data_IF_412679945326
#
_entry.id   IF_412679945326
#
_cell.length_a   1.000
_cell.length_b   1.000
_cell.length_c   1.000
_cell.angle_alpha   90.00
_cell.angle_beta   90.00
_cell.angle_gamma   90.00
#
_symmetry.space_group_name_H-M   'P 1'
#
loop_
_entity.id
_entity.type
_entity.pdbx_description
1 polymer ?
#
# COMPACT_ATOMS: atom_id res chain seq x y z
N UNK A 1 1.66 -10.92 -31.93
CA UNK A 1 0.36 -11.75 -32.48
C UNK A 1 -1.48 -11.64 -31.90
N UNK A 2 -1.50 -9.88 -31.71
CA UNK A 2 -1.77 -9.10 -32.95
C UNK A 2 -2.79 -9.82 -33.28
N UNK A 3 -4.33 -9.26 -32.84
CA UNK A 3 -5.38 -8.41 -34.09
C UNK A 3 -6.06 -7.54 -33.19
N UNK A 4 -5.65 -6.19 -33.23
CA UNK A 4 -6.31 -5.00 -33.43
C UNK A 4 -6.95 -4.62 -34.74
N UNK A 5 -7.82 -4.55 -35.15
CA UNK A 5 -8.35 -4.44 -36.41
C UNK A 5 -9.26 -4.89 -36.53
N UNK A 6 -10.56 -3.38 -36.26
CA UNK A 6 -12.22 -3.62 -36.45
C UNK A 6 -12.43 -2.29 -35.81
N UNK A 7 -11.66 -1.14 -35.82
CA UNK A 7 -12.64 0.23 -36.34
C UNK A 7 -11.89 0.64 -37.65
N UNK A 8 -13.37 0.25 -38.93
CA UNK A 8 -13.64 1.12 -39.72
C UNK A 8 -14.89 0.34 -40.64
N UNK A 9 -15.81 0.84 -40.58
CA UNK A 9 -16.58 0.91 -41.71
C UNK A 9 -18.65 0.84 -41.28
N UNK A 10 -18.48 2.03 -41.18
CA UNK A 10 -20.14 2.46 -41.00
C UNK A 10 -20.94 2.08 -42.22
N UNK A 11 -21.51 1.41 -41.84
CA UNK A 11 -22.94 0.79 -42.39
C UNK A 11 -24.38 0.76 -42.05
N UNK A 12 -25.23 1.95 -42.23
CA UNK A 12 -26.27 1.71 -41.99
C UNK A 12 -26.92 0.76 -41.07
N UNK A 13 -27.29 0.58 -39.44
CA UNK A 13 -28.16 0.22 -39.32
C UNK A 13 -29.66 1.25 -39.00
N UNK A 14 -30.29 1.21 -40.10
CA UNK A 14 -32.00 2.02 -40.24
C UNK A 14 -32.74 0.63 -39.40
N UNK A 15 -33.54 2.09 -38.47
CA UNK A 15 -34.60 1.53 -38.30
C UNK A 15 -34.66 0.49 -37.04
N UNK A 16 -34.37 0.34 -36.12
CA UNK A 16 -34.53 -0.92 -34.63
C UNK A 16 -35.67 -0.09 -34.01
N UNK A 17 -35.35 1.84 -33.97
CA UNK A 17 -35.84 2.20 -33.13
C UNK A 17 -37.17 2.27 -33.22
N UNK A 18 -38.05 1.57 -34.84
CA UNK A 18 -39.00 1.75 -35.11
C UNK A 18 -40.07 0.59 -34.28
N UNK A 19 -39.08 -0.77 -34.15
CA UNK A 19 -39.90 -1.89 -33.94
C UNK A 19 -40.15 -2.01 -32.07
N UNK A 20 -38.98 -1.09 -31.28
CA UNK A 20 -38.89 -0.77 -30.39
C UNK A 20 -39.88 -0.22 -29.55
N UNK A 21 -40.15 1.25 -30.88
CA UNK A 21 -41.17 1.70 -30.14
C UNK A 21 -42.51 1.12 -30.72
N UNK A 22 -42.97 0.73 -31.50
CA UNK A 22 -44.15 -0.47 -31.86
C UNK A 22 -44.26 -1.06 -30.84
N UNK A 23 -43.68 -1.93 -30.35
CA UNK A 23 -43.89 -2.88 -28.77
C UNK A 23 -43.85 -1.87 -27.68
N UNK A 24 -42.97 -1.19 -27.27
CA UNK A 24 -43.70 -0.06 -26.85
C UNK A 24 -45.04 0.44 -26.79
N UNK A 25 -45.30 0.96 -27.73
CA UNK A 25 -46.68 1.48 -28.22
C UNK A 25 -47.56 0.75 -27.89
N UNK A 26 -47.62 -1.12 -28.16
CA UNK A 26 -48.18 -1.92 -28.02
C UNK A 26 -48.08 -2.55 -26.27
N UNK A 27 -47.82 -2.54 -25.26
CA UNK A 27 -47.71 -2.54 -24.13
C UNK A 27 -47.39 -1.06 -23.30
N UNK A 28 -48.55 0.03 -24.19
CA UNK A 28 -49.11 0.83 -23.43
C UNK A 28 -50.45 0.60 -22.35
N UNK A 29 -49.61 0.75 -21.25
CA UNK A 29 -50.12 0.48 -19.92
C UNK A 29 -51.89 0.65 -20.09
N UNK A 30 -52.44 -0.91 -20.17
CA UNK A 30 -54.07 -0.59 -20.25
C UNK A 30 -54.54 0.66 -18.78
N UNK A 31 -55.02 1.61 -19.24
CA UNK A 31 -55.51 2.96 -18.38
C UNK A 31 -56.11 1.96 -17.40
N UNK A 32 -55.35 1.83 -16.11
CA UNK A 32 -55.86 1.06 -14.63
C UNK A 32 -57.10 2.21 -14.62
N UNK A 33 -58.45 1.64 -14.70
CA UNK A 33 -59.72 3.06 -14.82
C UNK A 33 -59.43 3.41 -13.36
N UNK A 34 -60.26 4.46 -13.12
CA UNK A 34 -60.14 5.94 -12.23
C UNK A 34 -60.77 4.75 -10.80
N UNK A 35 -61.93 3.69 -11.69
CA UNK A 35 -62.60 2.72 -10.90
C UNK A 35 -61.50 2.02 -9.79
N UNK A 36 -60.52 1.24 -10.91
CA UNK A 36 -59.66 0.53 -10.34
C UNK A 36 -58.96 1.32 -8.62
N UNK A 37 -58.48 2.47 -9.69
CA UNK A 37 -57.86 3.29 -8.19
C UNK A 37 -58.67 3.71 -7.27
N UNK A 38 -60.06 4.20 -7.19
CA UNK A 38 -60.96 4.44 -6.53
C UNK A 38 -61.06 3.16 -5.54
N UNK A 39 -61.76 2.14 -6.07
CA UNK A 39 -61.35 0.67 -5.93
C UNK A 39 -60.35 0.08 -4.53
N UNK A 40 -59.20 0.41 -5.14
CA UNK A 40 -57.83 0.35 -4.27
C UNK A 40 -57.89 1.33 -3.18
N UNK A 41 -58.36 2.48 -2.99
CA UNK A 41 -58.56 3.36 -2.24
C UNK A 41 -59.74 3.15 -1.05
N UNK A 42 -60.51 2.62 -1.57
CA UNK A 42 -61.57 2.41 -0.98
C UNK A 42 -61.13 0.83 0.11
N UNK A 43 -60.27 0.23 -0.91
CA UNK A 43 -60.39 -0.88 -0.04
C UNK A 43 -58.98 -1.24 1.37
N UNK A 44 -57.94 -0.33 0.80
CA UNK A 44 -56.86 0.14 1.77
C UNK A 44 -57.41 0.84 2.66
N UNK A 45 -58.73 1.88 2.52
CA UNK A 45 -59.39 2.43 3.72
C UNK A 45 -59.94 1.74 4.42
N UNK A 46 -60.77 0.42 3.98
CA UNK A 46 -61.58 -0.39 4.91
C UNK A 46 -60.49 -1.60 5.10
N UNK A 47 -58.94 -1.69 5.30
CA UNK A 47 -58.18 -2.44 5.37
C UNK A 47 -57.40 -2.35 6.67
N UNK A 48 -57.38 -0.45 6.75
CA UNK A 48 -56.95 0.37 7.49
C UNK A 48 -57.82 0.43 8.58
N UNK A 49 -59.00 0.93 8.27
CA UNK A 49 -60.16 0.97 9.18
C UNK A 49 -60.22 -0.83 9.88
N UNK A 50 -60.45 -1.78 9.12
CA UNK A 50 -60.80 -3.24 10.30
C UNK A 50 -59.12 -3.76 10.70
N UNK A 51 -58.18 -2.53 10.06
CA UNK A 51 -56.85 -3.34 11.10
C UNK A 51 -56.54 -2.40 12.38
N UNK A 52 -56.93 -1.01 12.13
CA UNK A 52 -57.32 -0.37 13.53
C UNK A 52 -58.50 -0.71 14.29
N UNK A 53 -59.31 -1.16 14.34
CA UNK A 53 -60.49 -1.30 14.88
C UNK A 53 -59.80 -2.92 15.92
N UNK A 54 -59.47 -3.70 15.34
CA UNK A 54 -59.07 -5.05 15.62
C UNK A 54 -57.96 -4.62 16.67
N UNK A 55 -56.98 -3.62 16.19
CA UNK A 55 -55.94 -2.90 17.69
C UNK A 55 -56.70 -2.42 18.36
N UNK A 56 -57.98 -1.75 17.99
CA UNK A 56 -58.89 -1.27 19.01
C UNK A 56 -59.73 -2.08 20.38
N UNK A 57 -60.21 -3.29 19.97
CA UNK A 57 -60.75 -4.43 20.40
C UNK A 57 -60.00 -5.05 21.10
N UNK A 58 -58.44 -5.40 20.71
CA UNK A 58 -57.44 -6.33 21.47
C UNK A 58 -56.18 -5.46 21.58
N UNK A 59 -56.28 -4.17 22.56
CA UNK A 59 -54.76 -3.53 22.62
C UNK A 59 -53.76 -4.10 23.05
N UNK A 60 -53.69 -5.19 24.11
CA UNK A 60 -53.02 -6.03 24.99
C UNK A 60 -52.28 -6.93 24.34
N UNK A 61 -53.11 -7.40 22.85
CA UNK A 61 -52.75 -8.56 22.59
C UNK A 61 -50.83 -7.96 21.49
N UNK A 62 -51.72 -6.99 20.84
CA UNK A 62 -50.82 -6.27 19.98
C UNK A 62 -49.61 -5.41 20.93
N UNK A 63 -49.60 -5.02 21.82
CA UNK A 63 -48.38 -4.58 22.72
C UNK A 63 -47.25 -6.04 22.94
N UNK A 64 -48.20 -6.81 23.15
CA UNK A 64 -47.07 -8.61 23.58
C UNK A 64 -46.30 -8.99 22.45
N UNK A 65 -47.25 -8.41 20.91
CA UNK A 65 -46.91 -8.86 19.87
C UNK A 65 -45.78 -8.03 19.23
N UNK A 66 -45.75 -6.98 19.52
CA UNK A 66 -44.94 -5.06 19.28
C UNK A 66 -43.43 -5.48 20.02
N UNK A 67 -43.81 -6.20 21.69
CA UNK A 67 -42.91 -6.72 22.39
C UNK A 67 -41.88 -8.08 21.86
N UNK A 68 -42.72 -8.99 21.86
CA UNK A 68 -41.78 -9.76 20.41
C UNK A 68 -41.35 -9.75 19.85
N UNK A 69 -41.76 -8.65 19.12
CA UNK A 69 -40.39 -8.31 17.82
C UNK A 69 -39.55 -7.46 18.23
N UNK A 70 -39.72 -6.67 19.21
CA UNK A 70 -38.60 -5.94 19.79
C UNK A 70 -37.61 -6.60 20.12
N UNK A 71 -37.43 -8.07 20.63
CA UNK A 71 -37.35 -9.04 21.28
C UNK A 71 -35.73 -9.20 19.98
N UNK A 72 -36.03 -8.95 19.17
CA UNK A 72 -35.00 -9.29 17.60
C UNK A 72 -34.15 -8.33 17.84
N UNK A 73 -34.18 -7.30 18.19
CA UNK A 73 -33.13 -6.27 18.83
C UNK A 73 -31.86 -7.08 19.68
N UNK A 74 -32.18 -8.13 20.57
CA UNK A 74 -31.29 -8.81 21.05
C UNK A 74 -30.13 -9.78 20.44
N UNK A 75 -30.31 -9.84 19.01
CA UNK A 75 -29.47 -10.77 18.09
C UNK A 75 -28.21 -9.36 17.50
N UNK A 76 -28.40 -8.39 17.74
CA UNK A 76 -27.48 -7.46 17.89
C UNK A 76 -26.34 -7.46 18.77
N UNK A 77 -26.38 -8.76 19.51
CA UNK A 77 -25.07 -8.93 20.44
C UNK A 77 -23.94 -9.48 20.18
N UNK A 78 -24.25 -10.14 18.92
CA UNK A 78 -23.64 -11.09 18.06
C UNK A 78 -22.64 -10.09 16.48
N UNK A 79 -23.11 -8.80 16.84
CA UNK A 79 -22.44 -7.84 15.89
C UNK A 79 -21.05 -8.15 15.47
N UNK A 80 -20.53 -8.89 14.71
CA UNK A 80 -18.73 -8.72 14.74
C UNK A 80 -18.50 -7.80 13.23
N UNK A 81 -18.04 -6.25 13.92
CA UNK A 81 -17.68 -5.02 13.09
C UNK A 81 -16.17 -5.51 12.63
N UNK A 82 -16.31 -5.93 11.19
CA UNK A 82 -14.82 -6.00 10.26
C UNK A 82 -14.93 -4.80 10.00
N UNK A 83 -14.03 -4.77 10.05
CA UNK A 83 -13.14 -2.78 9.88
C UNK A 83 -12.01 -3.54 9.31
N UNK A 84 -11.98 -3.76 8.00
CA UNK A 84 -11.09 -4.32 6.88
C UNK A 84 -11.22 -3.24 5.96
N UNK A 85 -10.24 -2.46 5.44
CA UNK A 85 -10.33 -1.24 4.25
C UNK A 85 -10.44 -2.27 2.74
N UNK A 86 -10.23 -3.37 2.97
CA UNK A 86 -9.53 -4.48 1.91
C UNK A 86 -11.00 -5.01 1.22
N UNK A 87 -11.58 -5.37 2.48
CA UNK A 87 -12.93 -6.37 2.20
C UNK A 87 -14.39 -5.12 2.01
N UNK A 88 -14.50 -4.02 2.96
CA UNK A 88 -15.21 -3.00 2.30
C UNK A 88 -15.23 -2.12 1.40
N UNK A 89 -14.45 -2.44 0.69
CA UNK A 89 -13.78 -1.39 -0.93
C UNK A 89 -13.67 -1.95 -1.81
N UNK A 90 -13.30 -3.50 -1.74
CA UNK A 90 -13.17 -4.55 -2.89
C UNK A 90 -13.75 -5.35 -3.12
N UNK A 91 -14.37 -5.74 -4.36
CA UNK A 91 -15.16 -6.67 -4.66
C UNK A 91 -14.49 -8.40 -4.54
N UNK A 92 -14.98 -9.28 -3.58
CA UNK A 92 -14.61 -10.45 -2.90
C UNK A 92 -13.77 -11.19 -4.20
N UNK A 93 -14.20 -10.95 -5.55
CA UNK A 93 -14.12 -12.01 -6.55
C UNK A 93 -13.32 -11.24 -7.23
N UNK A 94 -12.54 -10.52 -6.87
CA UNK A 94 -11.65 -9.31 -7.59
C UNK A 94 -10.39 -10.49 -7.97
N UNK A 95 -9.45 -10.19 -9.34
CA UNK A 95 -8.47 -11.29 -9.69
C UNK A 95 -7.24 -10.97 -8.16
N UNK A 96 -7.31 -9.58 -7.73
CA UNK A 96 -6.31 -9.02 -7.01
C UNK A 96 -6.38 -9.57 -5.66
N UNK A 97 -7.46 -10.01 -4.93
CA UNK A 97 -7.69 -11.03 -3.80
C UNK A 97 -7.18 -12.76 -4.64
N UNK A 98 -7.06 -13.32 -5.55
CA UNK A 98 -6.81 -14.59 -5.38
C UNK A 98 -5.91 -14.42 -5.38
N UNK A 99 -4.64 -13.08 -6.50
CA UNK A 99 -2.90 -12.93 -6.28
C UNK A 99 -2.60 -12.86 -4.54
N UNK A 100 -3.46 -12.08 -3.95
CA UNK A 100 -2.74 -11.83 -2.76
C UNK A 100 -3.07 -13.37 -1.97
N UNK A 101 -3.80 -13.81 -2.20
CA UNK A 101 -4.36 -14.73 -1.27
C UNK A 101 -2.91 -16.14 -1.75
N UNK A 102 -3.10 -16.09 -3.29
CA UNK A 102 -1.68 -17.28 -3.48
C UNK A 102 -0.58 -16.92 -2.98
N UNK A 103 0.23 -15.46 -3.11
CA UNK A 103 0.85 -14.95 -2.43
C UNK A 103 1.27 -15.20 -0.87
N UNK A 104 0.23 -15.32 0.07
CA UNK A 104 -0.16 -15.60 1.56
C UNK A 104 0.06 -16.96 1.82
N UNK A 105 -0.18 -18.30 0.78
CA UNK A 105 0.04 -19.24 0.84
C UNK A 105 1.46 -19.53 0.63
N UNK A 106 2.32 -18.67 -0.35
CA UNK A 106 3.58 -18.68 -0.31
C UNK A 106 4.44 -18.19 0.63
N UNK A 107 3.86 -17.13 1.63
CA UNK A 107 4.81 -17.05 2.36
C UNK A 107 4.41 -17.92 3.80
N UNK A 108 3.62 -18.33 4.23
CA UNK A 108 3.66 -19.27 5.25
C UNK A 108 2.14 -18.34 5.84
N UNK A 109 1.75 -17.40 5.37
CA UNK A 109 1.29 -16.08 6.40
C UNK A 109 -0.64 -16.60 6.57
N UNK A 110 -1.07 -16.59 7.70
CA UNK A 110 -2.70 -16.43 7.90
C UNK A 110 -3.17 -15.52 7.64
N UNK A 111 -2.80 -14.41 7.72
CA UNK A 111 -3.42 -12.98 7.84
C UNK A 111 -2.22 -11.94 6.94
N UNK A 112 -3.19 -11.21 6.39
CA UNK A 112 -2.62 -9.48 6.12
C UNK A 112 -1.79 -8.96 6.89
N UNK A 113 -0.48 -9.02 6.68
CA UNK A 113 0.33 -8.29 7.46
C UNK A 113 0.14 -6.87 8.44
N UNK A 114 -0.02 -6.14 9.55
CA UNK A 114 0.17 -4.85 9.56
C UNK A 114 1.50 -4.15 9.28
N UNK A 115 1.16 -3.19 8.49
CA UNK A 115 2.04 -1.97 7.87
C UNK A 115 2.78 -0.81 8.61
N UNK A 116 3.47 -0.68 9.06
CA UNK A 116 3.47 0.45 9.79
C UNK A 116 5.14 1.28 8.76
N UNK A 117 5.00 2.76 8.38
CA UNK A 117 5.97 3.26 7.36
C UNK A 117 6.30 4.34 8.16
N UNK A 118 7.82 4.23 8.15
CA UNK A 118 8.46 5.56 9.26
C UNK A 118 9.30 5.89 7.85
N UNK A 119 9.44 7.58 8.18
CA UNK A 119 10.07 8.18 7.01
C UNK A 119 11.05 9.15 7.82
N UNK A 120 11.82 9.01 6.69
CA UNK A 120 13.43 10.06 7.00
C UNK A 120 13.19 11.27 5.64
N UNK A 121 13.26 12.66 6.26
CA UNK A 121 13.67 13.74 5.26
C UNK A 121 15.07 13.95 5.77
N UNK A 122 15.81 14.59 4.89
CA UNK A 122 16.60 15.85 5.51
C UNK A 122 16.06 17.19 6.07
N UNK A 123 17.05 17.33 7.61
CA UNK A 123 16.34 18.73 8.13
C UNK A 123 16.77 20.13 7.56
N UNK A 124 17.82 20.20 6.76
CA UNK A 124 17.93 21.29 5.41
C UNK A 124 17.60 21.19 4.33
N UNK A 125 16.39 19.92 4.50
CA UNK A 125 15.55 20.12 3.40
C UNK A 125 15.81 20.18 1.82
N UNK A 126 17.77 19.44 2.04
CA UNK A 126 18.17 19.20 0.58
C UNK A 126 17.69 17.29 0.26
N UNK A 127 19.09 17.16 -0.21
CA UNK A 127 18.78 15.46 -0.50
C UNK A 127 18.68 14.60 0.25
N UNK A 128 18.23 13.54 0.78
CA UNK A 128 18.70 12.54 1.33
C UNK A 128 19.02 11.26 0.96
N UNK A 129 19.83 11.73 -0.28
CA UNK A 129 20.91 10.96 -0.83
C UNK A 129 22.89 10.83 -0.46
N UNK A 130 22.80 11.90 0.15
CA UNK A 130 24.29 12.00 0.68
C UNK A 130 24.58 11.40 1.24
N UNK A 131 25.99 10.77 1.35
CA UNK A 131 26.91 9.56 2.60
C UNK A 131 26.33 9.83 3.48
N UNK A 132 26.17 10.81 4.45
CA UNK A 132 26.25 11.57 6.26
C UNK A 132 24.92 11.18 5.93
N UNK A 133 23.82 11.52 5.53
CA UNK A 133 22.54 10.87 5.20
C UNK A 133 21.52 9.78 5.47
N UNK A 134 22.62 9.19 4.96
CA UNK A 134 22.48 7.58 4.19
C UNK A 134 22.64 6.97 5.47
N UNK A 135 23.88 7.21 6.04
CA UNK A 135 24.87 6.39 7.35
C UNK A 135 23.97 6.93 8.58
N UNK A 136 23.25 8.23 8.25
CA UNK A 136 22.07 8.45 9.63
C UNK A 136 21.08 7.32 9.92
N UNK A 137 20.50 7.38 8.12
CA UNK A 137 19.33 6.69 8.00
C UNK A 137 19.18 5.10 8.86
N UNK A 138 20.45 4.48 7.81
CA UNK A 138 20.80 2.87 8.31
C UNK A 138 20.98 2.92 10.12
N UNK A 139 21.46 4.10 10.43
CA UNK A 139 21.53 4.45 12.45
C UNK A 139 20.31 4.23 12.92
N UNK A 140 19.50 4.97 12.20
CA UNK A 140 17.76 5.02 12.84
C UNK A 140 17.09 3.98 12.32
N UNK A 141 17.26 3.43 11.28
CA UNK A 141 17.01 1.81 10.92
C UNK A 141 17.11 0.63 12.03
N UNK A 142 18.52 0.70 12.25
CA UNK A 142 18.91 -0.46 12.91
C UNK A 142 18.72 -0.08 14.71
N UNK A 143 18.69 1.01 14.90
CA UNK A 143 17.85 1.64 16.18
C UNK A 143 16.56 1.28 16.44
N UNK A 144 15.78 1.11 15.87
CA UNK A 144 14.43 1.01 14.84
C UNK A 144 13.87 -0.28 15.66
N UNK A 145 14.70 -1.32 14.80
CA UNK A 145 14.49 -2.63 14.73
C UNK A 145 15.08 -3.59 15.89
N UNK A 146 16.12 -2.60 16.74
CA UNK A 146 16.16 -3.17 17.86
C UNK A 146 15.56 -2.53 18.75
N UNK A 147 14.55 -1.51 19.00
CA UNK A 147 13.54 -1.02 20.18
C UNK A 147 13.09 -1.82 20.70
N UNK A 148 13.31 -1.27 22.10
CA UNK A 148 12.49 -2.35 22.91
C UNK A 148 11.28 -1.32 23.87
N UNK A 149 10.19 -1.45 23.27
CA UNK A 149 9.02 -0.60 24.11
C UNK A 149 8.91 -1.40 25.74
N UNK A 150 8.66 -0.13 26.90
CA UNK A 150 8.00 -0.90 28.24
C UNK A 150 6.65 -0.31 28.44
N UNK A 151 5.88 -1.64 28.64
CA UNK A 151 4.44 -1.46 28.95
C UNK A 151 4.03 -1.95 29.88
N UNK A 152 3.16 -1.53 30.56
CA UNK A 152 2.65 -2.50 31.85
C UNK A 152 3.71 -3.51 32.49
N UNK A 153 5.23 -3.69 32.64
CA UNK A 153 6.09 -4.51 33.04
C UNK A 153 6.34 -5.61 31.85
N UNK A 154 5.50 -5.46 30.51
CA UNK A 154 6.19 -6.14 29.53
C UNK A 154 7.15 -5.48 28.76
N UNK A 155 8.31 -6.36 28.16
CA UNK A 155 9.10 -6.48 27.54
C UNK A 155 8.85 -6.40 25.80
N UNK A 156 8.30 -5.40 25.51
CA UNK A 156 8.15 -5.92 23.59
C UNK A 156 9.40 -5.36 22.54
N UNK A 157 9.69 -6.32 21.97
CA UNK A 157 10.48 -6.15 21.21
C UNK A 157 10.41 -6.21 19.34
N UNK A 158 10.66 -5.67 18.73
CA UNK A 158 10.30 -5.47 17.22
C UNK A 158 10.46 -6.91 16.86
N UNK A 159 11.44 -7.39 16.98
CA UNK A 159 12.17 -8.41 16.40
C UNK A 159 11.32 -10.11 16.80
N UNK A 160 10.70 -9.93 18.08
CA UNK A 160 9.58 -11.24 18.38
C UNK A 160 7.89 -10.77 18.01
N UNK A 161 8.19 -9.37 17.34
CA UNK A 161 6.29 -9.44 16.71
C UNK A 161 6.22 -9.40 15.30
N UNK A 162 7.79 -9.34 14.30
CA UNK A 162 8.05 -8.99 13.16
C UNK A 162 7.56 -10.37 12.58
N UNK A 163 8.11 -11.65 12.64
CA UNK A 163 7.85 -12.93 12.05
C UNK A 163 6.75 -12.73 12.09
N UNK A 164 6.06 -13.71 10.07
CA UNK A 164 7.74 -14.15 9.55
C UNK A 164 8.11 -12.53 8.43
N UNK A 165 7.95 -11.55 8.73
CA UNK A 165 7.61 -10.51 7.87
C UNK A 165 8.92 -9.81 8.24
N UNK A 166 10.19 -9.99 8.77
CA UNK A 166 11.08 -9.40 9.58
C UNK A 166 12.18 -8.66 8.22
N UNK A 167 12.00 -8.82 7.07
CA UNK A 167 12.45 -8.39 5.81
C UNK A 167 12.31 -6.58 5.36
N UNK A 168 11.39 -6.08 6.29
CA UNK A 168 10.76 -4.56 5.73
C UNK A 168 11.99 -3.71 5.53
N UNK A 169 13.30 -3.47 5.96
CA UNK A 169 14.41 -2.76 6.06
C UNK A 169 15.40 -3.52 4.69
N UNK A 170 15.30 -4.47 3.98
CA UNK A 170 16.55 -5.42 3.64
C UNK A 170 16.53 -4.70 2.12
N UNK A 171 15.68 -4.26 1.17
CA UNK A 171 15.54 -3.46 -0.01
C UNK A 171 16.84 -2.26 0.48
N UNK A 172 16.35 -1.33 1.42
CA UNK A 172 17.15 -0.25 1.92
C UNK A 172 18.69 -0.53 2.31
N UNK A 173 18.98 -1.54 3.47
CA UNK A 173 20.17 -2.53 3.72
C UNK A 173 20.91 -3.05 2.59
N UNK A 174 20.45 -3.92 1.80
CA UNK A 174 20.70 -4.09 0.17
C UNK A 174 21.39 -2.80 -0.26
N UNK A 175 20.85 -1.74 -0.81
CA UNK A 175 21.14 -0.90 -1.55
C UNK A 175 22.53 -0.21 -0.67
N UNK A 176 22.27 0.10 0.77
CA UNK A 176 23.41 0.49 1.22
C UNK A 176 24.61 0.38 1.79
N UNK A 177 24.68 -0.68 1.88
CA UNK A 177 25.93 -1.95 1.97
C UNK A 177 26.43 -1.67 0.42
N UNK A 178 26.07 -2.09 -0.54
CA UNK A 178 26.39 -1.82 -1.98
C UNK A 178 26.83 -0.66 -2.41
N UNK A 179 26.68 0.33 -1.81
CA UNK A 179 26.34 2.14 -2.24
C UNK A 179 27.98 1.98 -1.14
N UNK A 180 28.13 1.85 0.18
CA UNK A 180 29.12 2.34 0.65
C UNK A 180 30.64 1.35 0.51
N UNK A 181 30.56 0.06 -0.35
CA UNK A 181 31.40 -0.69 -1.24
C UNK A 181 31.71 0.17 -2.43
N UNK A 182 30.70 0.51 -3.21
CA UNK A 182 31.01 1.74 -4.20
C UNK A 182 31.83 2.89 -3.60
N UNK A 183 31.50 3.34 -2.61
CA UNK A 183 31.65 4.72 -2.23
C UNK A 183 32.88 4.46 -1.54
N UNK A 184 33.65 3.37 -1.11
CA UNK A 184 34.78 3.50 -0.69
C UNK A 184 35.74 3.21 -1.62
N UNK A 185 35.54 2.45 -2.59
CA UNK A 185 36.48 2.48 -3.78
C UNK A 185 36.27 3.62 -4.82
N UNK A 186 35.18 4.37 -4.50
CA UNK A 186 35.14 5.41 -5.31
C UNK A 186 36.60 6.46 -4.40
N UNK A 187 36.18 6.60 -3.50
CA UNK A 187 37.19 7.57 -2.59
C UNK A 187 39.27 6.64 -2.87
N UNK A 188 39.01 5.30 -2.69
CA UNK A 188 40.83 5.04 -2.16
C UNK A 188 41.16 4.51 -3.38
N UNK A 189 40.56 3.92 -4.62
CA UNK A 189 40.87 3.93 -6.33
C UNK A 189 40.54 4.32 -6.58
N UNK A 190 39.37 5.67 -6.36
CA UNK A 190 38.92 6.05 -7.80
C UNK A 190 38.30 5.92 -9.19
N UNK A 191 37.58 4.99 -8.35
CA UNK A 191 36.89 3.91 -9.63
C UNK A 191 35.78 3.25 -8.69
N UNK A 192 34.54 2.90 -9.61
CA UNK A 192 33.30 2.12 -9.03
C UNK A 192 33.13 0.78 -10.07
N UNK A 193 32.54 -0.18 -9.61
CA UNK A 193 32.30 -1.71 -10.22
C UNK A 193 31.24 -1.53 -10.78
N UNK A 194 31.44 -2.48 -12.13
CA UNK A 194 30.01 -2.50 -12.62
C UNK A 194 29.19 -3.52 -12.57
N UNK A 195 29.88 -4.05 -11.59
CA UNK A 195 28.92 -5.27 -11.02
C UNK A 195 27.64 -4.84 -10.12
N UNK A 196 28.21 -3.72 -9.41
CA UNK A 196 27.08 -3.61 -8.24
C UNK A 196 26.07 -1.78 -9.32
N UNK A 197 24.85 -2.14 -10.12
CA UNK A 197 24.73 -1.09 -10.85
C UNK A 197 23.30 -0.44 -9.79
N UNK A 198 23.72 0.36 -9.23
CA UNK A 198 23.05 1.08 -8.25
C UNK A 198 22.29 2.22 -8.84
N UNK A 199 21.12 1.79 -10.18
CA UNK A 199 20.31 2.83 -10.96
C UNK A 199 19.18 2.76 -10.19
N UNK A 200 18.24 3.35 -9.91
CA UNK A 200 17.01 4.30 -9.97
C UNK A 200 16.28 3.83 -11.53
N UNK A 201 15.12 3.06 -11.09
CA UNK A 201 14.36 2.56 -9.92
C UNK A 201 14.78 1.15 -9.57
N UNK A 202 15.86 0.22 -10.39
CA UNK A 202 15.84 -1.58 -10.16
C UNK A 202 17.69 -0.89 -10.18
N UNK A 203 18.24 -1.49 -9.30
CA UNK A 203 19.58 -1.90 -8.92
C UNK A 203 19.90 -3.21 -8.76
N UNK A 204 20.94 -3.51 -9.79
CA UNK A 204 21.31 -5.00 -10.09
C UNK A 204 22.74 -5.43 -9.50
N UNK A 205 22.83 -6.13 -8.57
CA UNK A 205 23.74 -6.67 -7.55
C UNK A 205 23.75 -7.97 -7.80
N UNK A 206 24.99 -7.86 -8.08
CA UNK A 206 25.30 -9.67 -8.63
C UNK A 206 24.09 -10.47 -9.18
N UNK A 207 23.86 -9.83 -10.47
CA UNK A 207 22.49 -10.65 -10.89
C UNK A 207 21.25 -10.54 -10.59
N UNK A 208 20.83 -10.07 -9.18
CA UNK A 208 19.76 -9.88 -8.63
C UNK A 208 19.47 -8.52 -8.99
N UNK A 209 18.20 -8.23 -9.32
CA UNK A 209 17.45 -6.93 -9.46
C UNK A 209 16.35 -6.22 -7.76
N UNK A 210 17.08 -5.32 -7.65
CA UNK A 210 16.65 -4.85 -6.09
C UNK A 210 15.70 -4.04 -6.76
N UNK A 211 14.51 -3.98 -6.73
CA UNK A 211 13.56 -2.37 -6.28
C UNK A 211 13.57 -1.57 -5.36
N UNK A 212 14.43 -0.86 -5.54
CA UNK A 212 14.95 0.34 -4.68
C UNK A 212 14.02 1.80 -4.71
N UNK A 213 13.39 1.35 -5.47
CA UNK A 213 11.42 2.61 -6.17
C UNK A 213 11.07 2.27 -4.52
N UNK A 214 10.65 0.85 -4.31
CA UNK A 214 10.37 0.99 -2.57
C UNK A 214 10.69 1.39 -1.37
N UNK A 215 12.19 2.02 -1.32
CA UNK A 215 12.41 3.29 0.27
C UNK A 215 13.35 4.20 -0.89
N UNK A 216 13.30 4.56 -2.19
CA UNK A 216 14.02 5.42 -2.04
C UNK A 216 12.58 6.43 -2.88
N UNK A 217 12.21 8.05 -2.21
CA UNK A 217 10.79 8.29 -2.80
C UNK A 217 11.11 9.75 -3.58
N UNK A 218 10.68 10.73 -3.89
CA UNK A 218 10.89 11.78 -4.70
C UNK A 218 12.18 12.06 -5.35
N UNK A 219 12.33 10.80 -6.26
CA UNK A 219 13.87 10.62 -6.84
C UNK A 219 14.14 11.85 -8.34
N UNK A 220 14.83 12.21 -8.18
CA UNK A 220 15.54 13.20 -9.24
C UNK A 220 16.63 12.74 -10.04
N UNK A 221 16.95 12.60 -11.52
CA UNK A 221 18.09 11.56 -11.74
C UNK A 221 18.65 12.67 -12.12
N UNK A 222 19.85 12.54 -12.57
CA UNK A 222 21.20 13.42 -13.12
C UNK A 222 20.20 13.01 -14.78
N UNK A 223 20.09 14.70 -15.01
CA UNK A 223 20.11 15.08 -16.41
C UNK A 223 21.85 14.10 -17.31
N UNK A 224 21.51 12.79 -17.79
CA UNK A 224 22.74 12.35 -18.41
C UNK A 224 21.65 12.14 -19.92
N UNK A 225 22.43 13.18 -21.08
CA UNK A 225 22.33 12.64 -22.35
C UNK A 225 22.48 11.67 -22.65
N UNK A 226 22.04 10.25 -22.54
CA UNK A 226 22.47 9.13 -23.11
C UNK A 226 22.58 8.56 -24.29
N UNK A 227 23.00 8.48 -25.13
CA UNK A 227 23.51 8.15 -26.19
C UNK A 227 23.22 6.47 -26.43
N UNK A 228 21.50 6.14 -26.55
CA UNK A 228 21.19 5.10 -26.43
C UNK A 228 21.72 3.77 -27.70
N UNK A 229 22.50 4.65 -28.27
CA UNK A 229 22.64 3.82 -29.63
C UNK A 229 24.18 3.20 -29.19
N UNK A 230 24.70 3.36 -27.87
CA UNK A 230 26.49 2.68 -27.99
C UNK A 230 25.75 1.34 -27.03
N UNK A 231 24.45 1.18 -26.39
CA UNK A 231 24.33 -0.16 -25.47
C UNK A 231 23.79 -0.78 -26.01
N UNK A 232 23.23 -0.91 -26.95
CA UNK A 232 22.86 -2.36 -28.02
C UNK A 232 23.47 -2.96 -28.62
N UNK A 233 24.71 -2.40 -29.24
CA UNK A 233 25.74 -3.13 -29.98
C UNK A 233 26.59 -3.88 -29.49
N UNK A 234 26.63 -3.91 -28.39
CA UNK A 234 27.82 -4.83 -27.62
C UNK A 234 26.68 -6.72 -27.31
N UNK A 235 25.56 -6.60 -27.13
CA UNK A 235 24.61 -7.04 -27.01
C UNK A 235 25.14 -8.97 -27.29
N UNK A 236 26.00 -8.91 -28.17
CA UNK A 236 26.38 -10.43 -28.52
C UNK A 236 28.37 -10.29 -28.73
N UNK A 237 28.38 -11.35 -27.03
CA UNK A 237 30.08 -11.97 -26.62
C UNK A 237 30.84 -10.95 -25.70
N UNK A 238 30.40 -9.32 -24.76
CA UNK A 238 30.69 -9.43 -24.07
C UNK A 238 30.37 -9.53 -22.70
N UNK A 239 29.29 -10.10 -22.47
CA UNK A 239 28.54 -10.08 -21.13
C UNK A 239 29.54 -10.08 -19.49
N UNK A 240 30.48 -11.33 -19.54
CA UNK A 240 31.59 -11.55 -18.41
C UNK A 240 32.54 -10.18 -18.31
N UNK A 241 33.21 -9.66 -19.47
CA UNK A 241 34.02 -8.59 -19.82
C UNK A 241 33.75 -7.38 -19.19
N UNK A 242 31.73 -7.15 -19.49
CA UNK A 242 31.67 -5.96 -19.16
C UNK A 242 31.12 -6.11 -17.72
N UNK A 243 30.80 -7.07 -16.85
CA UNK A 243 30.70 -7.23 -15.72
C UNK A 243 32.29 -7.14 -15.08
N UNK A 244 33.01 -6.83 -15.19
CA UNK A 244 34.71 -6.96 -14.53
C UNK A 244 35.35 -5.64 -14.83
N UNK A 245 34.38 -4.35 -15.32
CA UNK A 245 34.59 -3.20 -15.96
C UNK A 245 34.64 -1.93 -14.37
N UNK A 246 35.81 -1.94 -14.13
CA UNK A 246 35.76 -0.75 -13.23
C UNK A 246 35.85 1.01 -13.91
N UNK A 247 34.59 1.84 -13.78
CA UNK A 247 34.40 2.95 -14.52
C UNK A 247 35.26 3.94 -13.31
N UNK A 248 36.34 5.29 -14.06
CA UNK A 248 37.09 6.04 -13.64
C UNK A 248 36.19 7.40 -12.84
N UNK A 249 36.25 7.91 -11.74
CA UNK A 249 35.21 8.55 -11.21
C UNK A 249 36.04 10.13 -11.71
N UNK A 250 35.32 10.97 -12.14
CA UNK A 250 35.33 12.53 -12.29
C UNK A 250 35.60 13.12 -11.06
N UNK A 251 36.38 13.71 -10.54
CA UNK A 251 37.02 14.20 -9.52
C UNK A 251 35.91 15.64 -9.41
N UNK A 252 35.66 16.07 -10.47
CA UNK A 252 35.04 17.53 -10.34
C UNK A 252 33.53 17.13 -10.14
N UNK A 253 32.98 15.90 -10.00
CA UNK A 253 31.62 15.72 -9.78
C UNK A 253 30.85 15.05 -8.54
N UNK A 254 30.07 15.39 -8.03
CA UNK A 254 29.81 14.14 -6.48
C UNK A 254 30.12 12.75 -6.67
N UNK A 255 30.48 12.32 -5.61
CA UNK A 255 30.83 10.63 -5.69
C UNK A 255 29.40 9.86 -6.24
N UNK A 256 28.42 10.41 -5.20
CA UNK A 256 27.10 9.59 -4.97
C UNK A 256 26.48 9.87 -6.05
N UNK A 257 26.17 10.97 -7.18
CA UNK A 257 25.92 10.55 -8.67
C UNK A 257 26.18 10.31 -9.90
N UNK A 258 27.50 9.61 -9.26
CA UNK A 258 28.07 8.81 -10.17
C UNK A 258 27.93 7.24 -10.27
N UNK A 259 28.41 6.73 -8.86
CA UNK A 259 27.84 5.90 -8.57
C UNK A 259 26.63 5.05 -8.54
N UNK A 260 25.61 6.19 -8.58
CA UNK A 260 24.44 6.05 -8.89
C UNK A 260 23.52 6.81 -9.82
N UNK A 261 22.51 6.82 -10.60
CA UNK A 261 21.89 8.19 -11.34
C UNK A 261 20.85 8.75 -10.86
N UNK A 262 21.09 9.39 -9.20
CA UNK A 262 20.30 9.94 -8.75
C UNK A 262 20.98 11.05 -8.33
N UNK A 263 20.55 12.08 -8.71
CA UNK A 263 21.32 13.87 -8.48
C UNK A 263 20.25 13.98 -6.98
N UNK A 264 18.65 13.90 -6.67
CA UNK A 264 17.98 13.99 -5.71
C UNK A 264 17.19 12.47 -5.08
N UNK A 265 17.23 12.34 -3.76
CA UNK A 265 16.43 11.65 -3.55
C UNK A 265 15.58 12.56 -2.37
N UNK A 266 14.12 12.77 -2.19
CA UNK A 266 13.38 13.74 -1.11
C UNK A 266 13.16 13.09 0.31
N UNK A 267 12.74 11.96 0.33
CA UNK A 267 12.78 10.95 1.27
C UNK A 267 13.15 9.21 1.41
N UNK A 268 13.43 8.87 2.07
CA UNK A 268 13.97 7.27 2.41
C UNK A 268 12.32 7.14 3.49
N UNK A 269 11.88 6.00 3.19
CA UNK A 269 10.80 5.22 3.91
C UNK A 269 11.07 3.58 3.97
N UNK A 270 10.86 3.18 4.90
CA UNK A 270 10.78 2.11 5.16
C UNK A 270 9.63 1.22 5.53
N UNK A 271 9.24 0.02 5.15
CA UNK A 271 7.87 -0.30 5.75
C UNK A 271 7.91 -1.65 6.66
N UNK A 272 8.02 -1.78 7.82
CA UNK A 272 8.02 -2.65 8.94
C UNK A 272 6.57 -3.42 8.63
N UNK A 273 6.70 -4.80 9.18
CA UNK A 273 5.72 -5.77 9.06
C UNK A 273 5.22 -6.17 10.30
N UNK A 274 4.29 -6.64 11.03
CA UNK A 274 3.98 -7.43 12.01
C UNK A 274 2.42 -8.27 11.87
N UNK A 275 2.89 -9.45 12.48
CA UNK A 275 1.85 -10.45 12.03
C UNK A 275 0.65 -10.00 13.01
N UNK A 276 -0.44 -10.31 11.96
CA UNK A 276 -1.78 -10.26 12.76
C UNK A 276 -2.73 -11.50 13.62
N UNK A 277 -1.43 -12.73 13.73
CA UNK A 277 -2.08 -14.34 13.45
C UNK A 277 -2.83 -14.00 15.02
N UNK A 278 -2.39 -13.38 15.78
CA UNK A 278 -3.00 -13.54 17.30
C UNK A 278 -3.61 -12.13 17.99
N UNK A 279 -4.62 -11.76 18.81
CA UNK A 279 -5.03 -10.46 19.13
C UNK A 279 -4.10 -10.11 20.41
N UNK A 280 -3.16 -10.78 20.80
CA UNK A 280 -1.92 -9.86 21.11
C UNK A 280 -0.74 -9.54 20.48
N UNK A 281 -0.77 -10.55 19.29
CA UNK A 281 0.29 -9.74 18.62
C UNK A 281 -0.22 -8.01 17.85
N UNK A 282 -1.11 -8.17 17.57
CA UNK A 282 -2.09 -7.15 17.04
C UNK A 282 -1.93 -6.10 17.90
N UNK A 283 -1.94 -6.15 19.62
CA UNK A 283 -2.09 -5.21 20.64
C UNK A 283 -0.38 -4.78 20.89
N UNK A 284 0.45 -6.05 20.45
CA UNK A 284 1.90 -5.85 21.04
C UNK A 284 2.22 -4.57 20.17
N UNK A 285 2.00 -5.48 18.50
CA UNK A 285 2.26 -3.77 18.19
C UNK A 285 1.92 -3.30 17.64
N UNK A 286 0.49 -2.41 18.28
CA UNK A 286 0.24 -1.02 18.27
C UNK A 286 0.67 -0.19 19.93
N UNK A 287 0.97 -1.20 20.21
CA UNK A 287 2.32 -0.89 21.58
C UNK A 287 3.15 -0.48 21.29
N UNK A 288 3.66 -1.29 20.72
CA UNK A 288 5.17 -0.88 19.88
C UNK A 288 5.37 0.45 18.98
N UNK A 289 4.26 0.11 17.99
CA UNK A 289 3.59 1.77 17.29
C UNK A 289 3.74 2.97 18.05
N UNK A 290 3.57 3.22 19.04
CA UNK A 290 3.12 4.06 20.15
C UNK A 290 4.65 4.86 20.49
N UNK A 291 5.44 2.88 20.90
CA UNK A 291 6.85 3.43 21.38
C UNK A 291 7.76 3.88 20.54
N UNK A 292 7.53 3.97 19.32
CA UNK A 292 8.86 3.94 18.29
C UNK A 292 8.11 5.51 17.74
N UNK A 293 6.95 5.74 18.03
CA UNK A 293 6.36 6.87 18.11
C UNK A 293 7.06 8.26 18.58
N UNK A 294 6.58 7.64 20.34
CA UNK A 294 7.37 8.82 21.31
C UNK A 294 8.94 8.49 20.85
N UNK A 295 10.08 7.60 20.85
CA UNK A 295 11.13 7.25 20.47
C UNK A 295 11.50 8.76 19.35
N UNK A 296 10.80 8.88 18.38
CA UNK A 296 10.76 9.53 16.86
C UNK A 296 10.90 10.72 17.72
N UNK A 297 10.18 11.24 18.91
CA UNK A 297 9.46 12.71 18.86
C UNK A 297 10.62 13.26 19.81
N UNK A 298 11.26 12.04 20.74
CA UNK A 298 12.69 12.05 20.86
C UNK A 298 14.09 12.11 20.50
N UNK A 299 13.76 11.55 19.73
CA UNK A 299 15.44 11.29 18.15
C UNK A 299 14.63 13.02 18.08
N UNK A 300 14.15 13.44 17.49
CA UNK A 300 13.53 14.84 16.40
C UNK A 300 14.56 16.11 17.30
N UNK A 301 13.86 15.96 18.49
CA UNK A 301 14.04 16.82 19.64
C UNK A 301 15.43 17.06 20.06
N UNK A 302 16.71 15.67 19.39
CA UNK A 302 17.93 16.25 19.69
C UNK A 302 18.41 15.76 21.20
N UNK A 303 17.38 14.95 22.05
CA UNK A 303 17.46 14.10 22.98
C UNK A 303 18.52 12.78 23.09
N UNK A 304 18.75 12.12 21.98
CA UNK A 304 19.22 10.83 22.14
C UNK A 304 20.53 10.84 21.14
N UNK A 305 20.55 11.90 20.51
CA UNK A 305 21.89 12.36 19.55
C UNK A 305 21.87 13.67 19.54
N UNK A 306 23.87 14.50 19.83
CA UNK A 306 23.71 15.46 19.98
C UNK A 306 24.06 16.42 18.48
N UNK A 307 23.60 15.83 17.59
CA UNK A 307 24.29 16.16 16.21
C UNK A 307 22.90 15.16 15.26
N UNK A 308 21.81 15.70 14.59
CA UNK A 308 21.14 15.20 13.64
C UNK A 308 20.78 16.03 12.35
N UNK A 309 21.02 15.15 11.38
CA UNK A 309 20.70 15.21 9.92
C UNK A 309 19.55 15.32 9.39
N UNK A 310 18.95 14.62 10.20
CA UNK A 310 17.61 13.40 9.55
C UNK A 310 16.40 13.51 10.44
N UNK A 311 15.42 14.19 9.87
CA UNK A 311 13.77 14.07 10.59
C UNK A 311 13.08 12.99 10.28
N UNK A 312 12.99 12.35 11.48
CA UNK A 312 12.16 11.30 11.56
C UNK A 312 10.52 11.36 11.56
N UNK A 313 9.49 10.85 10.55
CA UNK A 313 8.05 11.42 10.26
C UNK A 313 7.60 9.55 10.79
N UNK A 314 7.04 9.28 11.87
CA UNK A 314 6.30 8.40 11.76
C UNK A 314 4.63 8.82 11.60
N UNK A 315 3.98 8.29 11.01
CA UNK A 315 2.81 8.32 11.70
C UNK A 315 2.16 7.32 12.66
N UNK A 316 1.03 8.09 12.68
CA UNK A 316 0.05 6.94 14.15
C UNK A 316 -0.99 6.40 12.90
N UNK A 317 -0.88 5.74 12.41
CA UNK A 317 -2.29 4.56 11.94
C UNK A 317 -3.60 5.04 13.26
#
# INVERSE_FOLDING_TARGET
MEVAEWIDKGEHFGNNNQLINAHKKKEAQKPQSIWTRIWHFASFRLLFYLLGRAIGDYPRSFLLLSMLVSLSSLGMDQMELRDSIREGYTPLNAKSFYESEVMRQFSDATVDPMRLAFMMLAKDGKSMHRKSHLDEAERIIKAVTELTVKHGGQRIVYKSICEPYCFGDQVFRVFKEYFDEQYHDAVTKKVYSAVYNLTYPYATVVYHRVPIDQCLFGVRLVNQTFNYTEYWNTRGSRFFWDFLKNYDIDAKRPIEFQITNMEHVTLIAVFLYGSKNTSTAVRDLSLWELGIYDWSKQYNRGLLTNETLVELLVSRL
#
